data_IF_143669321048
#
_entry.id   IF_143669321048
#
_cell.length_a   1.000
_cell.length_b   1.000
_cell.length_c   1.000
_cell.angle_alpha   90.00
_cell.angle_beta   90.00
_cell.angle_gamma   90.00
#
_symmetry.space_group_name_H-M   'P 1'
#
loop_
_entity.id
_entity.type
_entity.pdbx_description
1 polymer ?
#
# COMPACT_ATOMS: atom_id res chain seq x y z
N UNK A 1 25.56 -8.65 43.80
CA UNK A 1 25.79 -9.28 42.14
C UNK A 1 24.40 -8.98 42.17
N UNK A 2 24.11 -7.40 40.94
CA UNK A 2 22.76 -7.45 40.30
C UNK A 2 22.26 -8.42 39.63
N UNK A 3 21.06 -9.10 39.67
CA UNK A 3 20.44 -10.31 38.51
C UNK A 3 20.18 -8.85 37.39
N UNK A 4 20.60 -9.51 36.43
CA UNK A 4 20.60 -9.08 35.11
C UNK A 4 19.43 -9.84 34.67
N UNK A 5 18.06 -9.21 34.65
CA UNK A 5 16.83 -9.71 34.25
C UNK A 5 17.48 -9.68 32.98
N UNK A 6 17.09 -11.50 32.27
CA UNK A 6 17.37 -11.32 30.55
C UNK A 6 15.64 -11.49 30.33
N UNK A 7 16.07 -10.63 29.38
CA UNK A 7 14.13 -10.23 28.99
C UNK A 7 13.50 -11.42 28.44
N UNK A 8 12.56 -12.07 28.44
CA UNK A 8 11.67 -13.03 28.15
C UNK A 8 11.81 -13.10 26.37
N UNK A 9 12.17 -14.36 26.20
CA UNK A 9 11.85 -15.06 24.78
C UNK A 9 11.61 -14.21 23.97
N UNK A 10 11.97 -13.39 22.74
CA UNK A 10 11.71 -12.92 22.04
C UNK A 10 11.33 -14.35 21.13
N UNK A 11 10.13 -14.57 21.28
CA UNK A 11 9.03 -15.37 20.34
C UNK A 11 9.40 -14.15 19.05
N UNK A 12 9.29 -15.11 18.06
CA UNK A 12 8.52 -14.69 17.21
C UNK A 12 7.71 -14.31 17.11
N UNK A 13 7.43 -12.78 16.26
CA UNK A 13 6.04 -12.11 16.49
C UNK A 13 4.87 -12.36 15.80
N UNK A 14 3.93 -12.84 16.25
CA UNK A 14 2.78 -13.52 15.78
C UNK A 14 2.37 -12.55 14.58
N UNK A 15 2.63 -12.85 13.11
CA UNK A 15 2.40 -12.09 12.27
C UNK A 15 1.06 -11.76 12.19
N UNK A 16 -0.06 -12.31 12.35
CA UNK A 16 -1.61 -12.19 12.55
C UNK A 16 -2.09 -11.08 13.76
N UNK A 17 -1.41 -10.99 14.86
CA UNK A 17 -1.53 -10.11 15.97
C UNK A 17 -0.78 -8.45 15.34
N UNK A 18 0.22 -9.15 14.61
CA UNK A 18 1.16 -7.91 14.22
C UNK A 18 0.53 -7.16 12.78
N UNK A 19 -0.44 -7.88 11.90
CA UNK A 19 -1.58 -7.22 10.83
C UNK A 19 -2.39 -5.98 12.07
N UNK A 20 -3.08 -7.14 12.72
CA UNK A 20 -4.22 -6.33 13.41
C UNK A 20 -3.63 -4.58 14.30
N UNK A 21 -2.63 -4.91 14.53
CA UNK A 21 -1.67 -3.55 14.93
C UNK A 21 -1.62 -2.39 13.97
N UNK A 22 -1.16 -3.49 12.28
CA UNK A 22 -1.34 -2.33 11.28
C UNK A 22 -2.59 -1.75 11.07
N UNK A 23 -3.76 -2.34 11.13
CA UNK A 23 -5.06 -2.41 10.95
C UNK A 23 -5.37 -1.14 11.84
N UNK A 24 -5.35 -1.09 13.26
CA UNK A 24 -6.03 -0.50 14.15
C UNK A 24 -4.63 1.05 13.90
N UNK A 25 -3.50 1.00 13.60
CA UNK A 25 -2.54 2.07 13.52
C UNK A 25 -2.96 2.76 12.31
N UNK A 26 -3.86 2.36 11.45
CA UNK A 26 -4.63 3.13 10.11
C UNK A 26 -5.56 3.82 10.35
N UNK A 27 -6.28 3.36 11.38
CA UNK A 27 -7.59 3.88 11.64
C UNK A 27 -7.30 4.75 13.07
N UNK A 28 -6.41 4.30 14.07
CA UNK A 28 -6.38 5.06 14.91
C UNK A 28 -5.38 6.02 14.81
N UNK A 29 -4.58 6.07 14.10
CA UNK A 29 -3.37 7.41 14.52
C UNK A 29 -3.90 8.42 13.94
N UNK A 30 -3.93 9.47 14.81
CA UNK A 30 -4.49 10.97 14.75
C UNK A 30 -2.63 11.48 14.69
N UNK A 31 -2.37 12.84 14.04
CA UNK A 31 -1.73 13.99 13.83
C UNK A 31 -1.84 14.73 14.73
N UNK A 32 -0.93 15.42 15.62
CA UNK A 32 -0.43 16.52 16.24
C UNK A 32 -1.48 17.36 15.96
N UNK A 33 -1.61 17.38 14.48
CA UNK A 33 -2.71 18.79 13.96
C UNK A 33 -4.02 18.06 14.27
N UNK A 34 -4.52 17.05 14.71
CA UNK A 34 -6.27 16.82 15.05
C UNK A 34 -6.64 15.71 14.00
N UNK A 35 -6.17 15.82 13.15
CA UNK A 35 -6.25 15.29 11.59
C UNK A 35 -5.92 13.65 11.57
N UNK A 36 -6.57 12.96 11.20
CA UNK A 36 -6.37 11.20 10.61
C UNK A 36 -5.54 11.49 9.82
N UNK A 37 -3.88 11.48 9.64
CA UNK A 37 -2.75 11.54 8.69
C UNK A 37 -3.34 10.76 7.51
N UNK A 38 -3.03 9.40 8.27
CA UNK A 38 -2.98 8.15 6.99
C UNK A 38 -4.44 7.94 6.72
N UNK A 39 -5.34 7.94 6.98
CA UNK A 39 -6.70 8.46 6.62
C UNK A 39 -6.76 8.98 5.41
N UNK A 40 -6.28 10.54 6.02
CA UNK A 40 -6.93 11.26 4.58
C UNK A 40 -5.44 11.61 3.39
N UNK A 41 -4.36 11.02 3.96
CA UNK A 41 -3.82 10.25 2.67
C UNK A 41 -4.04 8.80 1.66
N UNK A 42 -5.03 8.12 2.56
CA UNK A 42 -5.61 6.49 2.12
C UNK A 42 -6.78 7.40 1.07
N UNK A 43 -7.62 8.91 1.48
CA UNK A 43 -8.70 9.53 0.60
C UNK A 43 -7.62 9.64 -0.91
N UNK A 44 -6.57 10.54 -0.46
CA UNK A 44 -6.14 11.17 -1.91
C UNK A 44 -5.62 10.49 -2.63
N UNK A 45 -4.97 8.91 -1.98
CA UNK A 45 -4.64 7.99 -3.50
C UNK A 45 -6.24 7.23 -4.25
N UNK A 46 -7.28 6.79 -3.03
CA UNK A 46 -8.67 6.61 -3.45
C UNK A 46 -9.00 7.31 -4.68
N UNK A 47 -8.92 8.92 -4.52
CA UNK A 47 -9.23 9.81 -5.66
C UNK A 47 -7.98 10.08 -6.91
N UNK A 48 -6.72 9.31 -6.49
CA UNK A 48 -5.55 8.98 -7.60
C UNK A 48 -5.01 10.77 -7.17
N UNK A 49 -5.11 11.36 -6.51
CA UNK A 49 -4.48 12.44 -6.37
C UNK A 49 -3.13 11.87 -5.98
N UNK A 50 -2.48 11.00 -4.99
CA UNK A 50 -1.23 10.85 -5.04
C UNK A 50 -1.36 9.24 -5.20
N UNK A 51 0.36 8.43 -5.73
CA UNK A 51 -0.16 7.68 -6.02
C UNK A 51 1.15 6.49 -5.14
N UNK A 52 1.56 7.19 -3.83
CA UNK A 52 2.57 6.76 -2.68
C UNK A 52 1.83 7.36 -1.25
N UNK A 53 2.05 6.37 -0.27
CA UNK A 53 1.74 6.27 0.83
C UNK A 53 3.44 6.38 2.26
N UNK A 54 3.70 6.95 2.50
CA UNK A 54 4.98 7.17 3.25
C UNK A 54 4.59 7.25 4.61
N UNK A 55 4.85 6.00 5.44
CA UNK A 55 4.40 5.84 6.74
C UNK A 55 5.96 5.82 7.56
N UNK A 56 5.55 6.81 8.64
CA UNK A 56 7.00 7.25 9.54
C UNK A 56 7.01 5.95 10.69
N UNK A 57 8.08 5.51 10.82
CA UNK A 57 8.15 4.47 12.16
C UNK A 57 8.26 5.21 13.20
N UNK A 58 8.43 6.84 13.17
CA UNK A 58 7.74 7.63 14.92
C UNK A 58 7.12 7.87 14.78
N UNK A 59 5.52 7.56 13.98
CA UNK A 59 4.67 7.69 14.29
C UNK A 59 3.90 6.32 14.24
N UNK A 60 4.43 5.31 14.92
CA UNK A 60 4.21 3.80 14.73
C UNK A 60 4.56 3.70 16.29
N UNK A 61 5.95 4.34 16.90
CA UNK A 61 6.40 4.53 18.19
C UNK A 61 5.25 5.16 19.60
N UNK A 62 4.84 6.18 18.57
CA UNK A 62 3.87 7.01 19.23
C UNK A 62 2.78 6.96 19.51
N UNK A 63 1.95 5.81 18.61
CA UNK A 63 0.54 5.42 18.35
C UNK A 63 0.42 4.63 19.69
N UNK A 64 1.43 3.69 20.40
CA UNK A 64 0.90 2.53 21.41
C UNK A 64 1.94 2.64 22.46
N UNK A 65 2.71 3.35 22.69
CA UNK A 65 4.48 2.91 23.24
C UNK A 65 4.80 2.05 22.95
N UNK A 66 4.39 1.42 21.97
CA UNK A 66 4.90 -0.43 21.74
C UNK A 66 6.56 -0.21 20.95
N UNK A 67 7.64 -0.38 21.85
CA UNK A 67 8.77 -0.58 21.34
C UNK A 67 9.15 -1.66 20.55
N UNK A 68 8.61 -2.47 20.88
CA UNK A 68 8.53 -4.20 20.22
C UNK A 68 8.32 -4.01 18.84
N UNK A 69 6.89 -3.54 18.80
CA UNK A 69 6.37 -3.35 17.47
C UNK A 69 7.39 -2.22 16.05
N UNK A 70 7.68 -1.46 16.85
CA UNK A 70 8.23 -0.15 15.87
C UNK A 70 9.98 -0.70 15.64
N UNK A 71 10.51 -1.69 16.62
CA UNK A 71 12.25 -2.36 16.26
C UNK A 71 11.42 -3.42 15.79
N UNK A 72 10.51 -4.39 15.59
CA UNK A 72 9.99 -5.35 14.38
C UNK A 72 9.84 -5.14 13.08
N UNK A 73 9.32 -3.52 12.58
CA UNK A 73 8.88 -3.03 11.62
C UNK A 73 10.29 -2.94 10.97
N UNK A 74 11.04 -1.95 11.94
CA UNK A 74 12.52 -1.86 11.62
C UNK A 74 13.38 -2.54 11.45
N UNK A 75 13.11 -3.78 11.69
CA UNK A 75 14.08 -5.19 11.50
C UNK A 75 13.68 -5.39 10.16
N UNK A 76 12.51 -5.80 9.81
CA UNK A 76 11.84 -6.49 8.82
C UNK A 76 11.06 -5.86 7.84
N UNK A 77 11.68 -4.85 7.09
CA UNK A 77 10.30 -3.69 6.76
C UNK A 77 9.67 -3.73 5.52
N UNK A 78 10.20 -5.18 4.57
CA UNK A 78 9.68 -6.03 3.38
C UNK A 78 8.34 -6.51 4.31
N UNK A 79 8.70 -7.55 5.20
CA UNK A 79 7.08 -8.29 5.42
C UNK A 79 6.46 -7.14 5.83
N UNK A 80 6.47 -6.22 6.73
CA UNK A 80 5.47 -5.30 7.06
C UNK A 80 5.33 -4.37 6.05
N UNK A 81 6.38 -3.62 5.09
CA UNK A 81 5.46 -3.22 3.75
C UNK A 81 4.53 -3.86 3.45
N UNK A 82 4.27 -5.66 2.73
CA UNK A 82 3.58 -6.59 2.40
C UNK A 82 2.38 -6.56 3.18
N UNK A 83 2.67 -6.29 4.49
CA UNK A 83 1.23 -6.66 5.62
C UNK A 83 0.57 -5.57 5.33
N UNK A 84 0.93 -4.02 5.31
CA UNK A 84 0.46 -2.65 5.59
C UNK A 84 0.11 -2.40 3.98
N UNK A 85 -0.06 -2.89 2.98
CA UNK A 85 -0.28 -3.34 1.65
C UNK A 85 -1.64 -3.73 1.38
N UNK A 86 -1.73 -5.10 1.95
CA UNK A 86 -3.00 -5.72 2.61
C UNK A 86 -3.99 -4.99 3.76
N UNK A 87 -3.15 -4.54 4.28
CA UNK A 87 -4.34 -3.76 4.92
C UNK A 87 -5.01 -2.51 4.97
N UNK A 88 -4.29 -1.76 4.11
CA UNK A 88 -4.56 -0.82 3.04
C UNK A 88 -5.35 -1.04 2.32
N UNK A 89 -5.29 -2.43 1.63
CA UNK A 89 -6.47 -2.44 0.27
C UNK A 89 -7.67 -2.76 1.32
N UNK A 90 -7.99 -3.44 1.97
CA UNK A 90 -9.46 -3.78 3.02
C UNK A 90 -9.84 -2.54 3.49
N UNK A 91 -8.91 -1.66 3.82
CA UNK A 91 -9.21 -0.22 4.15
C UNK A 91 -9.77 1.13 3.83
N UNK A 92 -9.39 0.69 1.93
CA UNK A 92 -9.89 1.88 1.37
C UNK A 92 -10.95 2.32 0.91
N UNK A 93 -11.17 3.24 1.02
CA UNK A 93 -12.59 4.14 1.44
C UNK A 93 -12.90 4.32 -0.07
N UNK A 94 -13.92 4.48 -0.44
CA UNK A 94 -14.82 4.77 -1.87
C UNK A 94 -14.45 5.77 -2.25
N UNK A 95 -14.02 6.20 -3.15
CA UNK A 95 -13.59 7.25 -4.23
C UNK A 95 -14.11 8.68 -3.91
N UNK A 96 -14.16 9.63 -3.17
CA UNK A 96 -15.27 10.73 -2.96
C UNK A 96 -15.30 11.85 -4.68
N UNK A 97 -14.46 11.66 -5.49
CA UNK A 97 -14.29 12.16 -6.09
C UNK A 97 -14.33 11.79 -7.84
N UNK A 98 -15.29 12.28 -8.51
CA UNK A 98 -15.17 11.59 -10.02
C UNK A 98 -13.78 11.84 -10.37
N UNK A 99 -13.18 10.72 -10.73
CA UNK A 99 -12.19 11.11 -11.33
C UNK A 99 -11.87 11.08 -12.85
N UNK A 100 -11.51 12.63 -13.70
CA UNK A 100 -11.75 12.57 -15.10
C UNK A 100 -10.75 11.33 -15.46
N UNK A 101 -11.68 10.92 -16.82
CA UNK A 101 -11.13 9.79 -17.46
C UNK A 101 -9.28 10.40 -18.06
N UNK A 102 -8.37 9.61 -17.43
CA UNK A 102 -7.19 9.25 -17.73
C UNK A 102 -6.74 9.51 -19.17
N UNK A 103 -5.96 10.14 -19.82
CA UNK A 103 -5.36 9.95 -21.18
C UNK A 103 -5.27 7.94 -21.47
N UNK A 104 -4.86 7.55 -20.07
CA UNK A 104 -4.43 5.87 -19.98
C UNK A 104 -6.08 5.26 -19.63
N UNK A 105 -6.91 5.98 -19.10
CA UNK A 105 -8.33 5.15 -19.39
C UNK A 105 -8.83 5.07 -20.77
N UNK A 106 -8.71 6.08 -21.15
CA UNK A 106 -9.05 6.30 -22.81
C UNK A 106 -8.54 5.41 -23.71
N UNK A 107 -7.39 5.53 -23.63
CA UNK A 107 -6.33 4.48 -24.42
C UNK A 107 -6.75 2.48 -24.14
N UNK A 108 -6.76 2.25 -22.47
CA UNK A 108 -7.25 0.86 -22.07
C UNK A 108 -8.47 1.12 -22.71
N UNK A 109 -9.47 1.51 -22.75
CA UNK A 109 -10.89 1.61 -23.39
C UNK A 109 -10.69 1.59 -24.95
N UNK A 110 -10.06 2.52 -25.53
CA UNK A 110 -10.15 2.10 -27.00
C UNK A 110 -9.18 0.92 -27.53
N UNK A 111 -8.41 0.10 -26.55
CA UNK A 111 -7.78 -1.16 -26.54
C UNK A 111 -8.88 -2.37 -26.17
N UNK A 112 -9.61 -2.15 -25.64
CA UNK A 112 -10.57 -3.22 -25.45
C UNK A 112 -11.89 -2.75 -26.10
N UNK A 113 -11.72 -1.93 -26.61
CA UNK A 113 -13.34 -2.01 -27.92
C UNK A 113 -12.61 -2.48 -28.89
N UNK A 114 -11.83 -2.37 -29.03
CA UNK A 114 -10.80 -2.48 -31.09
C UNK A 114 -10.68 -4.17 -30.78
N UNK A 115 -10.34 -4.71 -29.47
CA UNK A 115 -10.38 -6.44 -29.01
C UNK A 115 -11.69 -7.03 -29.43
N UNK A 116 -12.49 -6.42 -28.96
CA UNK A 116 -13.67 -6.72 -28.95
C UNK A 116 -14.52 -6.61 -30.13
N UNK A 117 -14.41 -5.25 -30.98
CA UNK A 117 -15.36 -5.12 -32.27
C UNK A 117 -14.24 -5.56 -33.43
N UNK A 118 -12.86 -6.18 -33.15
CA UNK A 118 -11.89 -6.77 -34.28
C UNK A 118 -12.10 -8.00 -34.51
N UNK A 119 -13.72 -8.29 -34.61
CA UNK A 119 -14.01 -9.68 -35.47
C UNK A 119 -13.79 -9.11 -37.00
N UNK A 120 -12.86 -9.46 -37.55
CA UNK A 120 -12.60 -9.10 -39.15
C UNK A 120 -12.46 -7.59 -39.59
N UNK A 121 -11.30 -7.26 -39.36
CA UNK A 121 -10.37 -6.65 -40.39
C UNK A 121 -8.93 -6.82 -40.05
N UNK A 122 -8.51 -7.40 -40.70
CA UNK A 122 -7.05 -7.63 -41.48
C UNK A 122 -6.25 -6.59 -41.72
N UNK A 123 -5.88 -5.48 -41.21
CA UNK A 123 -4.90 -4.45 -41.38
C UNK A 123 -3.79 -4.73 -40.72
N UNK A 124 -2.87 -5.09 -41.36
CA UNK A 124 -1.29 -5.32 -40.48
C UNK A 124 -0.76 -3.90 -39.82
N UNK A 125 -0.77 -4.15 -37.92
CA UNK A 125 -0.31 -3.22 -37.42
C UNK A 125 0.84 -3.80 -37.43
N UNK A 126 2.01 -2.83 -37.92
CA UNK A 126 3.52 -3.13 -38.27
C UNK A 126 3.87 -3.00 -36.69
N UNK A 127 3.97 -4.06 -36.08
CA UNK A 127 4.77 -4.67 -34.73
C UNK A 127 5.94 -4.54 -35.40
N UNK A 128 7.38 -3.58 -35.14
CA UNK A 128 8.66 -4.35 -35.18
C UNK A 128 9.01 -5.08 -35.16
N UNK A 129 9.47 -6.31 -36.04
CA UNK A 129 9.93 -7.77 -36.19
C UNK A 129 11.11 -7.81 -35.44
N UNK A 130 10.77 -8.63 -34.64
CA UNK A 130 12.65 -9.07 -33.62
C UNK A 130 13.27 -9.14 -33.97
N UNK A 131 14.42 -8.73 -33.51
CA UNK A 131 15.75 -8.80 -33.69
C UNK A 131 16.38 -10.28 -33.72
N UNK A 132 16.95 -11.39 -34.52
CA UNK A 132 17.17 -12.23 -34.34
C UNK A 132 18.06 -12.47 -33.54
N UNK A 133 18.33 -13.09 -31.92
CA UNK A 133 19.36 -13.36 -31.17
C UNK A 133 20.62 -14.08 -31.85
N UNK A 134 21.79 -13.48 -31.91
CA UNK A 134 22.80 -13.80 -32.78
C UNK A 134 23.55 -14.52 -31.21
#
# INVERSE_FOLDING_TARGET
MADIAVPKNRGFPDFKQEYDKCLDFLKGFKSESGGFKYMNALQSVANREQATIEIEIDDIKDFKDDLDFSSNVANNAHTYTEMFSKAIDVLMPEADKQVDLDVHDVLQNHRMNNAVEGGAFAEEVVTPPELPRR
#
